data_IF_421156916883
#
_entry.id   IF_421156916883
#
_cell.length_a   1.000
_cell.length_b   1.000
_cell.length_c   1.000
_cell.angle_alpha   90.00
_cell.angle_beta   90.00
_cell.angle_gamma   90.00
#
_symmetry.space_group_name_H-M   'P 1'
#
loop_
_entity.id
_entity.type
_entity.pdbx_description
1 polymer ?
#
# COMPACT_ATOMS: atom_id res chain seq x y z
N UNK A 1 8.68 17.06 18.96
CA UNK A 1 7.49 16.47 19.48
C UNK A 1 7.27 14.97 19.15
N UNK A 2 7.57 14.36 19.92
CA UNK A 2 7.16 12.98 19.96
C UNK A 2 5.37 12.32 20.01
N UNK A 3 5.04 11.53 19.22
CA UNK A 3 3.70 11.26 19.35
C UNK A 3 3.53 9.61 19.60
N UNK A 4 3.13 9.26 20.83
CA UNK A 4 3.16 7.89 20.69
C UNK A 4 1.57 7.90 20.50
N UNK A 5 0.96 7.20 19.91
CA UNK A 5 -0.23 6.42 19.62
C UNK A 5 -0.22 5.09 20.16
N UNK A 6 -1.15 4.51 21.01
CA UNK A 6 -1.28 3.81 21.61
C UNK A 6 0.48 2.69 22.03
N UNK A 7 0.72 1.74 20.91
CA UNK A 7 2.10 1.84 21.87
C UNK A 7 3.56 2.11 20.40
N UNK A 8 2.68 2.12 19.80
CA UNK A 8 3.43 2.76 18.49
C UNK A 8 4.40 4.20 18.61
N UNK A 9 5.66 4.42 18.46
CA UNK A 9 6.19 5.64 18.68
C UNK A 9 6.26 6.37 17.11
N UNK A 10 6.00 7.54 17.51
CA UNK A 10 5.90 8.81 16.24
C UNK A 10 6.80 10.00 16.53
N UNK A 11 7.29 10.62 15.61
CA UNK A 11 7.74 12.15 15.72
C UNK A 11 7.09 12.55 14.44
N UNK A 12 6.93 13.93 14.97
CA UNK A 12 6.87 15.46 14.19
C UNK A 12 7.95 16.66 14.65
N UNK A 13 8.87 16.76 14.07
CA UNK A 13 10.06 17.70 14.15
C UNK A 13 9.38 18.90 13.01
N UNK A 14 9.32 20.46 13.52
CA UNK A 14 9.26 21.16 12.19
C UNK A 14 10.49 22.19 12.85
N UNK A 15 11.12 22.84 11.38
CA UNK A 15 12.12 23.95 11.36
C UNK A 15 11.97 24.91 11.06
N UNK A 16 11.60 26.11 11.12
CA UNK A 16 11.09 27.55 10.51
C UNK A 16 9.24 27.35 10.80
N UNK A 17 8.52 28.60 10.29
CA UNK A 17 6.92 28.92 10.54
C UNK A 17 6.72 29.42 9.32
N UNK A 18 7.00 29.75 8.77
CA UNK A 18 6.83 30.47 7.32
C UNK A 18 6.59 29.88 5.81
N UNK A 19 5.81 29.66 4.86
CA UNK A 19 6.06 29.11 3.55
C UNK A 19 6.89 29.62 2.85
N UNK A 20 6.74 28.62 1.95
CA UNK A 20 6.64 26.79 1.47
C UNK A 20 6.88 26.43 2.50
N UNK A 21 6.04 24.98 3.06
CA UNK A 21 6.93 24.32 4.17
C UNK A 21 6.54 23.04 3.54
N UNK A 22 7.38 22.03 3.12
CA UNK A 22 7.98 21.19 3.06
C UNK A 22 8.15 19.92 4.12
N UNK A 23 7.81 18.84 3.82
CA UNK A 23 7.77 17.76 4.84
C UNK A 23 8.15 16.59 4.31
N UNK A 24 9.32 15.84 4.85
CA UNK A 24 9.59 15.15 4.36
C UNK A 24 8.94 13.46 5.62
N UNK A 25 8.46 12.89 4.73
CA UNK A 25 7.82 11.43 5.46
C UNK A 25 8.91 10.15 5.39
N UNK A 26 8.84 9.09 6.65
CA UNK A 26 9.54 7.66 6.61
C UNK A 26 9.19 7.56 7.58
N UNK A 27 9.74 5.91 7.89
CA UNK A 27 9.22 5.05 9.01
C UNK A 27 10.81 4.65 9.53
N UNK A 28 10.53 4.21 10.67
CA UNK A 28 11.84 3.31 11.48
C UNK A 28 11.28 1.95 12.16
N UNK A 29 10.19 1.29 11.61
CA UNK A 29 9.33 0.25 12.02
C UNK A 29 10.37 -0.81 10.91
N UNK A 30 10.43 -1.76 10.83
CA UNK A 30 10.78 -2.76 9.69
C UNK A 30 10.41 -4.05 9.91
N UNK A 31 10.15 -4.79 8.75
CA UNK A 31 9.64 -5.92 8.24
C UNK A 31 10.45 -7.04 9.38
N UNK A 32 10.50 -8.39 9.03
CA UNK A 32 11.40 -9.68 10.11
C UNK A 32 12.38 -9.47 8.86
N UNK A 33 14.02 -9.75 10.03
CA UNK A 33 14.75 -9.93 9.60
C UNK A 33 15.31 -10.90 7.98
N UNK A 34 13.98 -12.05 7.99
CA UNK A 34 14.99 -13.21 7.50
C UNK A 34 15.56 -14.02 7.70
N UNK A 35 16.13 -14.56 6.96
CA UNK A 35 17.41 -15.66 7.11
C UNK A 35 18.38 -15.12 6.11
N UNK A 36 19.60 -16.08 6.61
CA UNK A 36 20.80 -15.58 5.35
C UNK A 36 21.36 -14.29 5.31
N UNK A 37 21.64 -13.78 6.25
CA UNK A 37 22.19 -12.65 6.54
C UNK A 37 24.09 -12.82 6.51
N UNK A 38 24.85 -12.04 6.29
CA UNK A 38 25.91 -12.09 6.13
C UNK A 38 26.66 -11.59 7.22
N UNK A 39 25.99 -10.88 8.10
CA UNK A 39 26.48 -9.58 9.36
C UNK A 39 24.82 -9.74 9.88
N UNK A 40 24.95 -9.32 11.30
CA UNK A 40 24.10 -8.95 12.05
C UNK A 40 22.87 -8.08 11.30
N UNK A 41 21.84 -8.76 11.44
CA UNK A 41 20.85 -7.43 10.56
C UNK A 41 20.55 -6.48 11.30
N UNK A 42 20.59 -6.07 12.69
CA UNK A 42 20.33 -5.07 13.45
C UNK A 42 22.12 -4.14 14.35
N UNK A 43 22.68 -4.90 13.63
CA UNK A 43 24.29 -4.85 13.82
C UNK A 43 24.64 -3.77 13.58
N UNK A 44 24.28 -2.56 12.32
CA UNK A 44 24.73 -1.33 11.43
C UNK A 44 26.47 -2.05 10.84
N UNK A 45 26.64 -3.12 11.04
CA UNK A 45 28.25 -3.46 10.13
C UNK A 45 28.14 -2.21 8.98
N UNK A 46 29.77 -1.91 9.01
CA UNK A 46 30.12 -1.17 7.31
C UNK A 46 31.21 -1.67 7.63
N UNK A 47 31.20 -2.64 5.99
CA UNK A 47 32.27 -3.20 5.40
C UNK A 47 32.07 -3.10 4.00
N UNK A 48 33.79 -2.68 3.25
CA UNK A 48 33.77 -2.16 2.05
C UNK A 48 32.69 -1.08 1.61
N UNK A 49 32.65 0.05 2.04
CA UNK A 49 31.84 1.01 1.71
C UNK A 49 30.48 0.53 1.93
N UNK A 50 29.52 -0.29 2.56
CA UNK A 50 28.42 -0.71 2.20
C UNK A 50 28.37 -0.76 3.75
N UNK A 51 26.93 -0.22 4.21
CA UNK A 51 26.01 -0.10 5.64
C UNK A 51 25.21 -1.90 5.49
N UNK A 52 25.46 -2.51 6.58
CA UNK A 52 25.09 -3.93 6.63
C UNK A 52 23.64 -3.62 7.57
N UNK A 53 22.94 -4.03 7.15
CA UNK A 53 20.91 -3.28 8.63
C UNK A 53 19.92 -3.62 7.76
N UNK A 54 18.73 -4.18 8.80
CA UNK A 54 17.55 -3.94 8.13
C UNK A 54 17.03 -3.14 8.51
N UNK A 55 16.39 -2.16 7.53
CA UNK A 55 16.04 -0.81 7.51
C UNK A 55 16.86 0.17 7.27
N UNK A 56 18.30 -0.29 7.15
CA UNK A 56 19.37 0.56 6.33
C UNK A 56 18.47 1.54 4.59
N UNK A 57 18.41 0.19 3.70
CA UNK A 57 17.82 0.62 2.42
C UNK A 57 16.55 1.35 2.76
N UNK A 58 15.74 0.52 3.38
CA UNK A 58 13.96 0.71 3.94
C UNK A 58 14.24 0.76 5.06
N UNK A 59 13.82 2.38 5.51
CA UNK A 59 14.14 3.56 4.52
C UNK A 59 14.91 4.54 5.45
N UNK A 60 15.67 3.95 6.92
CA UNK A 60 16.34 4.76 7.93
C UNK A 60 17.78 5.77 7.04
N UNK A 61 18.34 4.96 6.22
CA UNK A 61 19.30 5.67 5.21
C UNK A 61 18.60 6.83 4.20
N UNK A 62 17.27 7.05 3.94
CA UNK A 62 16.65 8.25 3.53
C UNK A 62 16.58 9.15 4.42
N UNK A 63 16.04 8.84 5.79
CA UNK A 63 15.59 9.87 6.88
C UNK A 63 17.05 10.51 7.27
N UNK A 64 18.11 9.36 7.55
CA UNK A 64 19.19 10.01 8.09
C UNK A 64 19.96 11.16 6.84
N UNK A 65 19.76 10.79 5.51
CA UNK A 65 20.66 11.64 4.50
C UNK A 65 19.68 13.00 4.76
N UNK A 66 18.02 13.00 4.91
CA UNK A 66 17.30 14.20 5.15
C UNK A 66 17.67 14.90 5.95
N UNK A 67 17.75 13.98 7.02
CA UNK A 67 17.81 14.90 8.72
C UNK A 67 19.48 15.91 8.18
N UNK A 68 20.30 15.25 7.98
CA UNK A 68 21.25 16.03 7.58
C UNK A 68 21.40 17.37 6.51
N UNK A 69 20.72 16.68 5.58
CA UNK A 69 20.56 17.71 4.42
C UNK A 69 19.47 19.05 5.49
N UNK A 70 18.81 18.73 5.93
CA UNK A 70 17.75 20.15 6.88
C UNK A 70 18.83 20.39 8.06
N UNK A 71 19.44 19.94 8.53
CA UNK A 71 20.36 20.85 9.53
C UNK A 71 21.47 21.83 9.06
N UNK A 72 21.14 22.02 7.55
CA UNK A 72 21.97 23.25 6.55
C UNK A 72 21.13 24.20 6.11
N UNK A 73 21.96 24.94 5.81
CA UNK A 73 20.48 26.17 5.05
C UNK A 73 19.90 25.95 4.43
N UNK A 74 18.22 26.36 4.70
CA UNK A 74 17.10 26.00 3.09
C UNK A 74 17.07 27.37 2.39
N UNK A 75 17.95 27.48 1.77
CA UNK A 75 17.52 28.91 1.40
C UNK A 75 16.14 28.80 0.35
N UNK A 76 15.34 30.06 0.59
CA UNK A 76 14.22 29.78 0.22
C UNK A 76 12.97 28.21 0.47
N UNK A 77 13.06 28.04 1.18
CA UNK A 77 11.84 27.53 2.08
C UNK A 77 11.79 28.39 3.39
N UNK A 78 10.07 27.94 3.67
CA UNK A 78 9.90 28.67 5.12
C UNK A 78 9.97 28.33 6.10
N UNK A 79 10.06 26.50 5.50
CA UNK A 79 9.38 25.67 6.86
C UNK A 79 10.20 24.16 6.12
N UNK A 80 10.68 23.70 7.12
CA UNK A 80 10.71 21.93 6.79
C UNK A 80 10.55 21.26 8.08
N UNK A 81 10.12 20.25 7.94
CA UNK A 81 9.51 19.13 8.65
C UNK A 81 9.81 17.95 8.66
N UNK A 82 10.07 17.07 9.58
CA UNK A 82 9.87 15.88 9.49
C UNK A 82 8.58 14.86 10.20
N UNK A 83 8.12 13.90 9.31
CA UNK A 83 6.77 12.86 10.09
C UNK A 83 7.82 11.74 10.08
N UNK A 84 7.74 11.21 10.62
CA UNK A 84 8.76 10.22 11.72
C UNK A 84 7.72 8.74 12.07
N UNK A 85 6.92 7.85 11.67
CA UNK A 85 6.28 6.86 11.82
C UNK A 85 6.89 5.80 12.49
N UNK A 86 6.17 5.01 13.26
CA UNK A 86 6.40 3.36 13.61
C UNK A 86 5.91 2.72 13.13
N UNK A 87 4.81 2.73 12.60
CA UNK A 87 3.54 1.42 12.13
C UNK A 87 3.04 1.38 10.66
N UNK A 88 4.29 1.53 9.38
CA UNK A 88 4.62 1.63 8.23
C UNK A 88 4.32 0.37 7.69
N UNK A 89 5.31 -0.52 8.40
CA UNK A 89 5.29 -1.87 8.09
C UNK A 89 4.63 -3.02 8.55
N UNK A 90 3.83 -2.33 9.29
CA UNK A 90 2.65 -2.88 10.84
C UNK A 90 0.90 -3.06 9.66
N UNK A 91 -0.13 -2.61 10.91
CA UNK A 91 -1.34 -2.68 10.69
C UNK A 91 -1.43 -0.96 10.03
N UNK A 92 -0.67 -0.42 10.41
CA UNK A 92 -0.61 1.14 9.60
C UNK A 92 -1.83 2.13 10.43
N UNK A 93 -2.34 1.78 11.71
CA UNK A 93 -3.51 2.52 12.22
C UNK A 93 -3.02 3.65 13.61
N UNK A 94 -1.41 3.26 13.82
CA UNK A 94 -1.78 4.07 14.95
C UNK A 94 0.22 5.02 14.38
N UNK A 95 -0.03 4.85 12.92
CA UNK A 95 1.52 5.37 12.33
C UNK A 95 0.87 6.87 11.70
N UNK A 96 1.09 7.12 10.54
CA UNK A 96 0.84 7.99 9.45
C UNK A 96 -0.17 8.78 9.50
N UNK A 97 -1.30 8.15 9.54
CA UNK A 97 -2.80 8.49 9.91
C UNK A 97 -2.88 9.83 10.80
N UNK A 98 -2.35 8.98 12.12
CA UNK A 98 -2.68 9.60 13.45
C UNK A 98 -1.88 11.09 13.80
N UNK A 99 -0.52 10.50 12.80
CA UNK A 99 0.17 11.53 12.99
C UNK A 99 -0.17 13.00 12.14
N UNK A 100 -0.84 12.51 10.52
CA UNK A 100 -1.34 13.41 9.78
C UNK A 100 -2.86 14.63 10.58
N UNK A 101 -3.69 13.36 11.52
CA UNK A 101 -4.49 14.28 12.15
C UNK A 101 -4.23 15.21 13.13
N UNK A 102 -2.98 14.59 13.94
CA UNK A 102 -2.66 15.85 14.63
C UNK A 102 -1.98 16.97 13.70
N UNK A 103 -1.35 16.79 13.03
CA UNK A 103 -1.08 18.08 11.93
C UNK A 103 -1.75 18.85 11.15
N UNK A 104 -2.86 18.24 10.88
CA UNK A 104 -4.01 18.80 10.66
C UNK A 104 -4.85 19.66 11.64
N UNK A 105 -5.05 19.14 13.52
CA UNK A 105 -5.04 19.86 14.47
C UNK A 105 -4.56 21.13 14.68
N UNK A 106 -3.08 21.19 14.23
CA UNK A 106 -2.21 22.02 14.66
C UNK A 106 -1.91 23.21 13.82
N UNK A 107 -1.95 23.38 12.89
CA UNK A 107 -2.02 23.51 11.44
C UNK A 107 -0.08 23.77 11.04
N UNK A 108 0.20 22.56 10.82
CA UNK A 108 1.13 21.58 10.17
C UNK A 108 1.15 21.05 9.04
N UNK A 109 -0.07 21.14 8.61
CA UNK A 109 0.01 20.07 7.09
C UNK A 109 0.94 21.12 5.93
N UNK A 110 1.89 19.96 5.39
CA UNK A 110 2.53 20.61 4.71
C UNK A 110 2.33 21.37 2.70
N UNK A 111 2.54 22.19 2.12
CA UNK A 111 2.59 21.85 1.03
C UNK A 111 3.01 21.75 0.12
N UNK A 112 4.05 20.58 0.65
CA UNK A 112 4.16 19.46 -0.57
C UNK A 112 5.19 18.40 0.86
N UNK A 113 5.08 17.30 0.07
CA UNK A 113 5.98 16.21 0.98
C UNK A 113 6.78 15.08 -0.14
N UNK A 114 7.66 14.84 0.21
CA UNK A 114 8.68 14.03 0.05
C UNK A 114 8.75 12.62 0.35
N UNK A 115 8.14 11.77 0.49
CA UNK A 115 8.41 10.44 1.15
C UNK A 115 9.85 9.62 0.79
N UNK A 116 10.40 8.87 1.31
CA UNK A 116 12.26 8.66 0.96
C UNK A 116 12.19 7.15 0.71
N UNK A 117 11.15 6.41 0.45
CA UNK A 117 10.88 4.85 0.29
C UNK A 117 11.76 5.00 -0.95
N UNK A 118 12.93 3.47 -1.01
CA UNK A 118 13.29 2.78 -1.94
C UNK A 118 12.53 2.40 -3.17
N UNK A 119 12.69 3.44 -4.27
CA UNK A 119 11.68 3.81 -5.50
C UNK A 119 12.69 3.00 -6.73
N UNK A 120 14.00 3.21 -6.64
CA UNK A 120 14.62 2.52 -7.83
C UNK A 120 15.30 1.36 -8.15
N UNK A 121 14.49 0.72 -8.86
CA UNK A 121 14.93 -0.76 -9.41
C UNK A 121 15.96 -1.50 -9.80
N UNK A 122 16.83 -0.14 -10.71
CA UNK A 122 18.29 -0.41 -11.05
C UNK A 122 19.03 0.82 -10.78
N UNK A 123 18.90 1.79 -10.95
CA UNK A 123 20.22 2.39 -10.89
C UNK A 123 19.74 4.11 -10.07
N UNK A 124 20.29 4.58 -9.09
CA UNK A 124 19.68 5.51 -8.66
C UNK A 124 18.97 7.03 -9.16
N UNK A 125 18.20 7.24 -8.62
CA UNK A 125 17.62 8.34 -9.61
C UNK A 125 16.50 7.98 -11.04
N UNK A 126 16.54 6.90 -11.42
CA UNK A 126 15.91 7.10 -12.39
C UNK A 126 13.96 6.59 -12.54
N UNK A 127 13.75 6.94 -10.97
CA UNK A 127 12.08 6.70 -10.58
C UNK A 127 11.58 7.72 -9.77
N UNK A 128 11.06 8.79 -10.10
CA UNK A 128 10.59 9.00 -9.12
C UNK A 128 8.64 8.88 -8.95
N UNK A 129 8.14 8.04 -7.54
CA UNK A 129 6.79 8.35 -7.95
C UNK A 129 6.18 9.38 -7.66
N UNK A 130 5.20 9.41 -8.21
CA UNK A 130 3.95 10.46 -8.12
C UNK A 130 2.58 9.94 -7.59
N UNK A 131 2.26 8.89 -7.80
CA UNK A 131 1.23 8.17 -7.19
C UNK A 131 1.45 6.52 -6.66
N UNK A 132 0.19 6.23 -6.46
CA UNK A 132 -0.13 4.56 -6.05
C UNK A 132 -1.33 4.60 -6.78
N UNK A 133 -1.62 2.50 -6.48
CA UNK A 133 -2.45 1.73 -6.69
C UNK A 133 -3.36 1.70 -5.31
N UNK A 134 -4.34 1.71 -5.53
CA UNK A 134 -5.09 1.36 -4.81
C UNK A 134 -5.36 -0.52 -4.39
N UNK A 135 -5.44 -0.91 -3.25
CA UNK A 135 -5.20 -2.38 -2.83
C UNK A 135 -6.86 -2.85 -2.02
N UNK A 136 -7.03 -3.79 -2.29
CA UNK A 136 -8.46 -3.98 -1.43
C UNK A 136 -8.69 -5.91 -1.64
N UNK A 137 -8.83 -6.37 -0.35
CA UNK A 137 -8.43 -7.64 -0.40
C UNK A 137 -10.34 -7.98 -0.12
N UNK A 138 -11.06 -9.03 -0.29
CA UNK A 138 -11.68 -9.66 0.19
C UNK A 138 -12.03 -11.13 0.09
N UNK A 139 -12.78 -11.32 1.31
CA UNK A 139 -13.49 -12.86 1.68
C UNK A 139 -14.65 -12.71 1.38
N UNK A 140 -15.22 -13.71 0.06
CA UNK A 140 -16.23 -14.09 -0.33
C UNK A 140 -16.81 -15.38 0.52
N UNK A 141 -18.11 -15.36 0.45
CA UNK A 141 -18.51 -16.92 1.61
C UNK A 141 -19.68 -16.92 1.41
N UNK A 142 -19.93 -18.29 0.17
CA UNK A 142 -21.17 -18.78 -0.04
C UNK A 142 -22.05 -19.79 0.38
N UNK A 143 -22.68 -19.31 1.10
CA UNK A 143 -23.88 -20.20 1.89
C UNK A 143 -24.54 -21.26 1.18
N UNK A 144 -24.41 -22.50 1.08
CA UNK A 144 -25.39 -23.50 0.32
C UNK A 144 -26.31 -23.74 1.33
N UNK A 145 -27.02 -24.85 0.93
CA UNK A 145 -26.99 -26.53 2.08
C UNK A 145 -26.87 -27.87 1.72
N UNK A 146 -26.16 -27.94 3.21
CA UNK A 146 -25.55 -29.87 2.93
C UNK A 146 -26.41 -30.75 2.57
N UNK A 147 -25.74 -31.27 2.42
CA UNK A 147 -26.51 -32.90 1.75
C UNK A 147 -25.84 -33.75 1.14
N UNK A 148 -26.55 -35.34 1.03
CA UNK A 148 -25.85 -36.01 0.58
C UNK A 148 -25.78 -35.85 -1.53
N UNK A 149 -24.64 -36.26 -1.86
CA UNK A 149 -24.54 -35.94 -3.35
C UNK A 149 -25.26 -36.50 -4.15
N UNK A 150 -25.78 -38.35 -3.88
CA UNK A 150 -26.65 -39.00 -4.68
C UNK A 150 -28.26 -37.97 -4.51
N UNK A 151 -28.37 -37.12 -3.76
CA UNK A 151 -29.63 -36.36 -3.30
C UNK A 151 -29.38 -34.92 -3.70
N UNK A 152 -28.90 -34.58 -4.83
CA UNK A 152 -28.82 -32.99 -4.92
C UNK A 152 -30.33 -32.30 -4.56
N UNK A 153 -31.44 -32.91 -4.76
CA UNK A 153 -31.98 -31.82 -5.16
C UNK A 153 -32.95 -31.65 -3.81
N UNK A 154 -31.72 -32.23 -2.64
CA UNK A 154 -32.35 -31.86 -1.27
C UNK A 154 -31.25 -30.60 -0.74
N UNK A 155 -30.36 -30.33 -1.62
CA UNK A 155 -28.86 -29.63 -1.12
C UNK A 155 -29.68 -28.47 -2.10
N UNK A 156 -28.39 -27.44 -1.70
CA UNK A 156 -27.90 -26.47 -2.70
C UNK A 156 -26.35 -26.20 -2.16
N UNK A 157 -25.85 -26.27 -3.63
CA UNK A 157 -24.09 -26.23 -3.95
C UNK A 157 -23.39 -25.29 -3.69
N UNK A 158 -22.79 -24.69 -2.49
CA UNK A 158 -22.22 -23.33 -2.30
C UNK A 158 -20.98 -23.47 -3.68
N UNK A 159 -20.52 -24.38 -3.81
CA UNK A 159 -19.58 -24.33 -4.57
C UNK A 159 -19.83 -24.40 -6.19
N UNK A 160 -20.52 -25.24 -6.68
CA UNK A 160 -21.71 -24.84 -7.77
C UNK A 160 -21.60 -23.27 -8.45
N UNK A 161 -21.94 -22.61 -7.15
CA UNK A 161 -22.08 -20.99 -7.21
C UNK A 161 -21.44 -20.03 -7.09
N UNK A 162 -20.23 -20.41 -6.33
CA UNK A 162 -18.68 -19.69 -5.85
C UNK A 162 -18.12 -19.90 -7.36
N UNK A 163 -17.88 -21.29 -7.80
CA UNK A 163 -16.99 -21.02 -8.80
C UNK A 163 -17.68 -20.20 -10.57
N UNK A 164 -18.91 -20.20 -10.35
CA UNK A 164 -20.17 -19.69 -11.54
C UNK A 164 -20.13 -17.61 -11.23
N UNK A 165 -19.66 -17.40 -9.91
CA UNK A 165 -19.63 -15.96 -9.16
C UNK A 165 -17.72 -15.74 -9.35
N UNK A 166 -17.09 -16.70 -9.22
CA UNK A 166 -15.67 -16.33 -9.67
C UNK A 166 -15.31 -16.10 -11.21
N UNK A 167 -16.03 -16.94 -12.30
CA UNK A 167 -15.96 -17.02 -13.41
C UNK A 167 -16.62 -15.55 -13.88
N UNK A 168 -17.35 -15.31 -13.51
CA UNK A 168 -18.42 -13.81 -13.86
C UNK A 168 -17.32 -12.96 -13.44
N UNK A 169 -16.58 -13.18 -12.08
CA UNK A 169 -15.71 -11.93 -11.82
C UNK A 169 -14.31 -12.03 -12.49
N UNK A 170 -13.90 -13.00 -13.72
CA UNK A 170 -12.44 -13.08 -14.17
C UNK A 170 -13.28 -12.89 -15.55
N UNK A 171 -14.05 -12.70 -16.08
CA UNK A 171 -14.32 -12.52 -17.31
C UNK A 171 -13.77 -11.48 -18.39
N UNK A 172 -13.55 -10.69 -17.93
CA UNK A 172 -13.08 -9.48 -18.15
C UNK A 172 -12.60 -8.88 -17.53
N UNK A 173 -11.10 -7.90 -17.72
CA UNK A 173 -10.44 -6.77 -17.26
C UNK A 173 -11.23 -5.98 -16.80
N UNK A 174 -11.26 -5.21 -15.49
CA UNK A 174 -11.45 -4.70 -14.79
C UNK A 174 -11.61 -2.86 -15.36
N UNK A 175 -11.13 -2.90 -16.15
CA UNK A 175 -10.32 -1.59 -16.88
C UNK A 175 -9.21 -1.39 -18.12
N UNK A 176 -8.73 -0.70 -18.90
CA UNK A 176 -7.61 -0.98 -19.26
C UNK A 176 -6.44 -0.12 -19.13
N UNK A 177 -6.52 0.59 -17.74
CA UNK A 177 -5.54 1.48 -17.56
C UNK A 177 -6.24 2.79 -17.75
N UNK A 178 -5.17 3.94 -17.08
CA UNK A 178 -5.29 5.33 -17.23
C UNK A 178 -4.10 6.09 -18.15
N UNK A 179 -3.85 7.31 -17.94
CA UNK A 179 -2.66 8.06 -18.48
C UNK A 179 -1.73 7.74 -17.76
N UNK A 180 -1.54 7.07 -16.22
CA UNK A 180 -0.56 7.20 -15.58
C UNK A 180 -0.36 5.94 -14.46
N UNK A 181 -1.56 4.95 -15.02
CA UNK A 181 -1.99 3.75 -14.70
C UNK A 181 -2.01 2.53 -15.17
N UNK A 182 -1.40 1.26 -14.81
CA UNK A 182 -1.53 0.40 -15.42
C UNK A 182 -2.76 -0.33 -14.89
N UNK A 183 -3.82 -1.34 -16.08
CA UNK A 183 -4.83 -1.01 -15.32
C UNK A 183 -4.87 -2.15 -14.01
N UNK A 184 -6.55 -2.26 -13.90
CA UNK A 184 -6.99 -2.79 -12.39
C UNK A 184 -6.70 -4.31 -12.70
N UNK A 185 -6.15 -5.22 -11.47
CA UNK A 185 -6.31 -6.25 -11.42
C UNK A 185 -6.87 -7.12 -10.51
N UNK A 186 -7.92 -8.11 -10.70
CA UNK A 186 -8.29 -9.25 -9.44
C UNK A 186 -7.78 -10.49 -9.35
N UNK A 187 -7.19 -11.05 -8.77
CA UNK A 187 -6.63 -11.96 -7.84
C UNK A 187 -7.20 -12.72 -7.48
N UNK A 188 -7.83 -14.06 -7.78
CA UNK A 188 -8.44 -14.95 -7.03
C UNK A 188 -7.24 -15.67 -6.23
N UNK A 189 -6.99 -15.52 -4.54
CA UNK A 189 -5.41 -16.07 -4.25
C UNK A 189 -6.02 -17.52 -3.45
N UNK A 190 -7.51 -17.75 -3.11
CA UNK A 190 -7.58 -19.18 -2.42
C UNK A 190 -8.95 -19.19 -2.96
N UNK A 191 -9.41 -20.55 -2.86
CA UNK A 191 -10.47 -21.23 -2.87
C UNK A 191 -10.71 -22.55 -1.71
N UNK A 192 -11.58 -22.05 -0.77
CA UNK A 192 -11.18 -23.01 0.44
C UNK A 192 -12.81 -23.76 0.72
N UNK A 193 -12.75 -24.55 0.85
CA UNK A 193 -14.06 -25.45 1.11
C UNK A 193 -13.91 -26.56 1.93
N UNK A 194 -13.10 -26.96 2.74
CA UNK A 194 -12.80 -27.74 3.54
C UNK A 194 -13.42 -29.02 3.96
N UNK A 195 -14.11 -29.51 2.63
CA UNK A 195 -14.80 -30.73 3.00
C UNK A 195 -14.27 -32.04 2.38
N UNK A 196 -13.49 -32.96 3.08
CA UNK A 196 -12.68 -34.19 3.53
C UNK A 196 -14.11 -35.20 2.78
N UNK A 197 -15.14 -35.46 2.54
CA UNK A 197 -16.00 -36.35 1.97
C UNK A 197 -16.25 -36.04 0.56
N UNK A 198 -15.99 -37.17 -0.11
CA UNK A 198 -16.79 -37.13 -1.96
C UNK A 198 -18.20 -37.34 -1.69
N UNK A 199 -19.12 -37.94 -1.15
CA UNK A 199 -20.07 -37.98 -1.38
C UNK A 199 -21.35 -37.10 -0.01
N UNK A 200 -20.55 -35.87 0.14
CA UNK A 200 -21.44 -34.81 0.72
C UNK A 200 -20.99 -33.46 0.13
N UNK A 201 -22.26 -32.83 -0.12
CA UNK A 201 -22.52 -31.19 -0.42
C UNK A 201 -22.04 -30.35 0.64
N UNK A 202 -20.82 -29.84 0.91
CA UNK A 202 -21.12 -28.83 1.59
C UNK A 202 -22.05 -27.71 2.11
N UNK A 203 -21.89 -27.02 3.35
CA UNK A 203 -22.54 -25.52 3.82
C UNK A 203 -22.03 -24.92 3.40
N UNK A 204 -21.05 -24.48 2.82
CA UNK A 204 -20.47 -23.18 2.55
C UNK A 204 -19.11 -23.15 2.06
N UNK A 205 -18.67 -22.39 1.03
CA UNK A 205 -17.56 -22.38 0.25
C UNK A 205 -16.80 -21.10 0.24
N UNK A 206 -15.57 -20.50 0.20
CA UNK A 206 -14.90 -19.43 0.67
C UNK A 206 -14.15 -19.15 -0.32
N UNK A 207 -13.83 -17.95 -1.04
CA UNK A 207 -12.73 -17.51 -1.94
C UNK A 207 -11.99 -16.11 -1.37
N UNK A 208 -10.96 -15.86 -1.58
CA UNK A 208 -9.86 -14.59 -1.11
C UNK A 208 -9.61 -14.10 -2.27
N UNK A 209 -10.11 -12.99 -2.64
CA UNK A 209 -9.82 -11.86 -3.82
C UNK A 209 -9.09 -11.12 -3.36
N UNK A 210 -7.88 -10.59 -4.15
CA UNK A 210 -7.13 -8.76 -4.23
C UNK A 210 -7.08 -8.38 -5.49
N UNK A 211 -7.53 -7.31 -4.99
CA UNK A 211 -7.64 -6.29 -6.33
C UNK A 211 -6.67 -5.22 -5.74
N UNK A 212 -5.94 -5.51 -6.84
CA UNK A 212 -5.08 -3.66 -7.67
C UNK A 212 -5.82 -2.32 -8.57
N UNK A 213 -6.14 -1.37 -7.80
CA UNK A 213 -6.77 -0.55 -8.97
C UNK A 213 -6.29 0.51 -8.59
N UNK A 214 -6.64 1.52 -10.14
CA UNK A 214 -6.00 2.26 -10.41
C UNK A 214 -7.29 3.87 -9.86
N UNK A 215 -6.69 4.57 -10.77
CA UNK A 215 -7.32 6.23 -10.08
C UNK A 215 -9.14 6.16 -10.55
N UNK A 216 -9.74 4.98 -11.84
CA UNK A 216 -10.81 4.92 -11.85
C UNK A 216 -11.77 4.22 -11.78
N UNK A 217 -10.97 3.86 -10.17
CA UNK A 217 -12.16 3.42 -8.67
C UNK A 217 -11.78 3.96 -7.88
N UNK A 218 -12.75 3.64 -7.28
CA UNK A 218 -12.76 3.67 -5.37
C UNK A 218 -12.98 2.15 -4.63
N UNK A 219 -12.31 1.71 -4.12
CA UNK A 219 -12.76 0.60 -2.75
C UNK A 219 -14.06 0.68 -2.96
N UNK A 220 -14.78 1.81 -2.15
CA UNK A 220 -16.44 1.54 -1.98
C UNK A 220 -16.85 1.37 -3.42
N UNK A 221 -16.18 1.32 -4.72
CA UNK A 221 -16.97 1.52 -6.05
C UNK A 221 -17.13 -0.49 -6.34
N UNK A 222 -15.73 -0.45 -6.17
CA UNK A 222 -15.04 -2.00 -6.00
C UNK A 222 -15.86 -3.10 -5.09
N UNK A 223 -16.30 -2.75 -3.93
CA UNK A 223 -17.12 -3.56 -3.29
C UNK A 223 -18.29 -3.32 -3.76
N UNK A 224 -19.14 -2.53 -4.21
CA UNK A 224 -20.58 -2.35 -4.74
C UNK A 224 -20.65 -3.29 -5.94
N UNK A 225 -19.28 -3.32 -7.10
CA UNK A 225 -19.51 -4.19 -8.20
C UNK A 225 -19.05 -5.67 -7.79
N UNK A 226 -18.46 -6.07 -6.85
CA UNK A 226 -18.55 -7.24 -5.95
C UNK A 226 -20.06 -7.45 -6.07
N UNK A 227 -20.69 -7.49 -5.14
CA UNK A 227 -21.51 -7.20 -4.79
C UNK A 227 -22.46 -7.57 -6.04
N UNK A 228 -22.56 -6.56 -7.21
CA UNK A 228 -23.21 -6.52 -7.98
C UNK A 228 -23.09 -7.82 -9.08
N UNK A 229 -21.58 -8.04 -9.21
CA UNK A 229 -21.33 -9.06 -10.01
C UNK A 229 -21.80 -10.36 -9.43
N UNK A 230 -21.80 -10.70 -8.06
CA UNK A 230 -22.07 -11.87 -7.59
C UNK A 230 -23.23 -12.45 -7.15
N UNK A 231 -24.00 -11.77 -6.96
CA UNK A 231 -25.67 -11.37 -7.01
C UNK A 231 -26.45 -12.15 -7.46
N UNK A 232 -26.24 -12.60 -8.91
CA UNK A 232 -27.21 -13.37 -9.58
C UNK A 232 -26.53 -14.84 -9.88
N UNK A 233 -25.01 -14.99 -9.16
CA UNK A 233 -24.79 -16.61 -8.96
C UNK A 233 -25.01 -17.29 -7.79
N UNK A 234 -25.25 -16.18 -6.77
CA UNK A 234 -25.29 -16.69 -4.82
C UNK A 234 -25.89 -15.75 -4.23
N UNK A 235 -27.21 -16.24 -4.04
CA UNK A 235 -28.50 -15.52 -3.68
C UNK A 235 -27.76 -15.17 -1.97
N UNK A 236 -27.15 -16.35 -1.46
CA UNK A 236 -27.01 -16.35 -0.09
C UNK A 236 -25.40 -16.37 0.02
N UNK A 237 -25.00 -15.25 0.24
CA UNK A 237 -23.63 -14.56 0.64
C UNK A 237 -23.35 -13.37 1.17
N UNK A 238 -21.86 -13.37 1.50
CA UNK A 238 -20.99 -12.66 2.44
C UNK A 238 -20.13 -11.99 1.67
N UNK A 239 -19.55 -11.10 1.98
CA UNK A 239 -18.56 -10.20 1.44
C UNK A 239 -17.74 -9.50 2.54
N UNK A 240 -16.97 -10.19 3.13
CA UNK A 240 -16.06 -8.73 4.05
C UNK A 240 -14.64 -8.47 3.16
N UNK A 241 -14.44 -6.94 3.29
CA UNK A 241 -13.77 -6.19 2.31
C UNK A 241 -12.70 -5.58 3.58
N UNK A 242 -11.88 -5.77 3.17
CA UNK A 242 -10.77 -4.30 3.64
C UNK A 242 -10.23 -3.91 2.82
N UNK A 243 -10.05 -2.45 2.52
CA UNK A 243 -9.14 -1.45 1.81
C UNK A 243 -8.03 -0.97 2.61
N UNK A 244 -7.06 -1.76 2.15
CA UNK A 244 -5.64 -1.28 2.84
C UNK A 244 -5.29 0.36 1.97
N UNK A 245 -5.69 0.88 1.30
CA UNK A 245 -5.45 2.48 0.85
C UNK A 245 -6.45 2.09 -0.56
N UNK A 246 -6.86 3.60 -0.83
CA UNK A 246 -7.58 4.55 -2.44
C UNK A 246 -6.29 4.39 -3.09
N UNK A 247 -6.14 4.65 -4.37
CA UNK A 247 -5.78 4.91 -5.32
C UNK A 247 -5.22 6.38 -5.20
N UNK A 248 -4.15 7.07 -5.37
CA UNK A 248 -4.08 8.68 -5.79
C UNK A 248 -3.05 8.61 -6.97
N UNK A 249 -2.76 10.13 -7.04
CA UNK A 249 -2.03 11.04 -8.47
C UNK A 249 -1.53 12.13 -7.78
N UNK A 250 -0.23 12.20 -7.43
CA UNK A 250 -0.10 13.80 -7.48
C UNK A 250 0.06 14.07 -8.89
N UNK A 251 -0.40 15.07 -9.70
CA UNK A 251 -0.74 15.49 -11.00
C UNK A 251 0.99 16.11 -10.83
N UNK A 252 1.53 15.58 -11.85
CA UNK A 252 2.74 16.40 -12.67
C UNK A 252 2.84 18.15 -12.50
N UNK A 253 3.76 18.90 -11.89
CA UNK A 253 3.76 20.03 -11.39
C UNK A 253 5.18 20.65 -11.30
N UNK A 254 4.90 22.17 -10.90
CA UNK A 254 6.40 22.44 -10.16
C UNK A 254 6.78 21.89 -9.03
N UNK A 255 6.11 21.31 -8.34
CA UNK A 255 6.91 20.45 -6.82
C UNK A 255 8.02 19.35 -7.59
N UNK A 256 7.14 18.17 -8.92
CA UNK A 256 7.70 17.23 -9.53
C UNK A 256 8.70 17.34 -10.72
N UNK A 257 8.86 19.01 -10.98
CA UNK A 257 9.44 19.10 -12.16
C UNK A 257 11.18 19.99 -11.16
N UNK A 258 10.72 20.60 -9.93
CA UNK A 258 11.94 20.92 -9.43
C UNK A 258 12.79 19.30 -8.34
N UNK A 259 12.00 18.50 -8.08
CA UNK A 259 12.69 16.53 -7.47
C UNK A 259 13.23 16.78 -8.59
N UNK A 260 12.73 16.41 -10.24
CA UNK A 260 13.64 15.62 -10.55
C UNK A 260 14.50 16.60 -11.52
N UNK A 261 14.67 17.65 -11.04
CA UNK A 261 15.86 18.88 -11.56
C UNK A 261 16.99 18.57 -10.40
N UNK A 262 16.41 18.30 -9.81
CA UNK A 262 17.66 18.04 -8.25
C UNK A 262 17.91 16.97 -8.70
N UNK A 263 17.33 15.33 -8.73
CA UNK A 263 17.90 14.17 -8.81
C UNK A 263 18.76 14.28 -10.33
N UNK A 264 18.24 15.22 -11.31
CA UNK A 264 19.08 15.09 -12.46
C UNK A 264 20.49 15.62 -12.39
N UNK A 265 20.21 17.01 -11.46
CA UNK A 265 21.86 17.66 -10.83
C UNK A 265 22.67 16.57 -10.40
N UNK A 266 22.18 15.89 -9.21
CA UNK A 266 23.00 15.21 -8.47
C UNK A 266 23.39 13.21 -9.07
N UNK A 267 22.11 13.29 -10.00
CA UNK A 267 22.69 11.28 -10.81
C UNK A 267 23.18 11.83 -11.88
N UNK A 268 22.52 13.08 -12.74
CA UNK A 268 23.03 13.00 -14.24
C UNK A 268 21.96 12.27 -15.08
N UNK A 269 20.71 11.69 -14.23
CA UNK A 269 19.51 10.98 -14.46
C UNK A 269 18.20 11.84 -14.88
N UNK A 270 17.71 11.60 -15.90
CA UNK A 270 16.30 11.98 -16.12
C UNK A 270 15.65 11.14 -15.05
N UNK A 271 14.56 11.23 -14.21
CA UNK A 271 13.66 10.46 -13.15
C UNK A 271 12.54 10.09 -14.14
N UNK A 272 12.31 9.13 -14.49
CA UNK A 272 10.80 8.88 -14.76
C UNK A 272 9.85 8.72 -13.81
N UNK A 273 8.78 9.55 -14.32
CA UNK A 273 7.64 9.80 -13.34
C UNK A 273 6.56 8.46 -13.39
N UNK A 274 6.72 7.83 -12.24
CA UNK A 274 5.86 6.43 -12.46
C UNK A 274 4.48 6.35 -10.61
N UNK A 275 3.62 5.50 -10.91
CA UNK A 275 2.78 4.95 -10.43
C UNK A 275 2.87 3.46 -9.93
N UNK A 276 3.52 2.94 -10.50
CA UNK A 276 3.86 1.35 -10.36
C UNK A 276 4.55 0.70 -9.20
N UNK A 277 4.13 -0.95 -8.42
CA UNK A 277 5.00 -1.35 -7.22
C UNK A 277 4.53 -1.13 -6.29
N UNK A 278 4.98 -0.80 -5.13
CA UNK A 278 4.51 -1.59 -3.92
C UNK A 278 4.09 -0.01 -2.98
N UNK A 279 3.36 -0.38 -1.96
CA UNK A 279 2.83 0.70 -1.65
C UNK A 279 3.11 1.19 0.14
N UNK A 280 3.29 2.57 0.18
CA UNK A 280 3.96 2.83 1.73
C UNK A 280 2.65 3.75 1.95
N UNK A 281 2.77 4.31 3.29
CA UNK A 281 1.71 5.29 4.28
C UNK A 281 1.13 6.81 3.63
#
# INVERSE_FOLDING_TARGET
TRLPFGTTPNLFARRGLGGPHVCFAGHTDVVPAGANWQHDPFGGAVADGTLYGRGACDMKGAIAAFAAAADGPTPGWGSVSLLITGDEEGVATDGTVRVLEWMAAHDHIPDACLVGEPTNPGALGEMIKIGRRGSMNATVTVHGTQGHAAYPQRADNPVHRLVRGLAALTAAPLDAGSAWFEPSSLQVTSVDVGNGATNVIPASATARLNIRFNDLHTGAALERWLHAALAPHAPRLTIDVTISGESFLTAPGAWTARLAGAVQEVTGMVPRLDTGGGTSD
#
